data_IF_103563692944
#
_entry.id   IF_103563692944
#
_cell.length_a   1.000
_cell.length_b   1.000
_cell.length_c   1.000
_cell.angle_alpha   90.00
_cell.angle_beta   90.00
_cell.angle_gamma   90.00
#
_symmetry.space_group_name_H-M   'P 1'
#
loop_
_entity.id
_entity.type
_entity.pdbx_description
1 polymer ?
#
# COMPACT_ATOMS: atom_id res chain seq x y z
N UNK A 1 9.06 -17.44 21.83
CA UNK A 1 8.49 -17.21 20.48
C UNK A 1 7.40 -16.40 19.94
N UNK A 2 7.23 -15.64 20.81
CA UNK A 2 6.01 -14.42 20.49
C UNK A 2 6.61 -12.99 20.34
N UNK A 3 8.21 -12.63 20.48
CA UNK A 3 8.78 -11.33 20.68
C UNK A 3 9.07 -11.03 18.90
N UNK A 4 9.67 -12.35 18.20
CA UNK A 4 9.94 -12.16 17.07
C UNK A 4 8.24 -11.58 15.79
N UNK A 5 7.72 -12.48 16.01
CA UNK A 5 6.13 -11.72 15.00
C UNK A 5 5.62 -10.32 15.58
N UNK A 6 5.54 -9.59 16.40
CA UNK A 6 5.31 -8.08 16.96
C UNK A 6 6.22 -7.29 16.76
N UNK A 7 7.61 -7.48 16.44
CA UNK A 7 8.25 -6.38 15.74
C UNK A 7 8.12 -6.52 14.06
N UNK A 8 7.68 -7.69 13.57
CA UNK A 8 7.50 -7.65 11.94
C UNK A 8 6.11 -7.07 11.42
N UNK A 9 5.20 -7.11 12.70
CA UNK A 9 3.94 -6.74 12.45
C UNK A 9 3.89 -5.33 12.51
N UNK A 10 4.70 -4.61 13.65
CA UNK A 10 4.81 -3.27 13.35
C UNK A 10 5.29 -2.87 12.71
N UNK A 11 6.42 -3.36 11.89
CA UNK A 11 7.41 -2.82 11.00
C UNK A 11 6.00 -2.90 9.34
N UNK A 12 5.47 -4.07 9.16
CA UNK A 12 4.56 -3.97 8.66
C UNK A 12 3.63 -3.00 8.49
N UNK A 13 3.12 -2.67 9.54
CA UNK A 13 2.13 -1.29 9.88
C UNK A 13 2.37 -0.26 9.25
N UNK A 14 3.72 0.28 9.67
CA UNK A 14 4.68 1.29 9.47
C UNK A 14 4.81 1.27 7.93
N UNK A 15 5.44 0.19 7.04
CA UNK A 15 5.34 -0.19 5.81
C UNK A 15 4.17 0.50 5.02
N UNK A 16 2.42 -0.09 5.62
CA UNK A 16 1.28 0.24 5.17
C UNK A 16 0.86 1.74 5.13
N UNK A 17 1.05 2.40 6.61
CA UNK A 17 1.08 3.55 6.79
C UNK A 17 1.89 4.76 5.21
N UNK A 18 3.30 3.97 5.24
CA UNK A 18 3.88 4.97 4.10
C UNK A 18 3.86 4.19 2.75
N UNK A 19 3.17 3.28 2.25
CA UNK A 19 2.89 2.82 1.14
C UNK A 19 1.17 4.02 0.79
N UNK A 20 0.67 3.88 1.86
CA UNK A 20 -0.99 5.04 1.74
C UNK A 20 -0.17 6.17 1.57
N UNK A 21 0.77 6.90 2.04
CA UNK A 21 1.18 8.16 1.74
C UNK A 21 1.70 8.45 0.09
N UNK A 22 2.36 7.42 0.12
CA UNK A 22 3.31 7.41 -0.88
C UNK A 22 1.98 7.29 -2.53
N UNK A 23 1.09 6.35 -2.56
CA UNK A 23 0.23 6.13 -3.07
C UNK A 23 -0.50 7.72 -3.48
N UNK A 24 -1.08 8.08 -2.27
CA UNK A 24 -1.64 9.25 -1.92
C UNK A 24 -1.15 10.18 -2.75
N UNK A 25 -0.09 10.63 -2.60
CA UNK A 25 0.69 11.52 -3.48
C UNK A 25 1.08 11.48 -4.89
N UNK A 26 0.86 9.83 -5.49
CA UNK A 26 1.05 9.52 -6.51
C UNK A 26 0.12 9.96 -7.26
N UNK A 27 -1.32 9.60 -6.86
CA UNK A 27 -2.58 9.71 -7.41
C UNK A 27 -2.93 11.50 -7.46
N UNK A 28 -2.06 12.02 -6.65
CA UNK A 28 -2.78 13.46 -6.82
C UNK A 28 -1.73 14.15 -7.54
N UNK A 29 -0.33 13.90 -7.42
CA UNK A 29 0.80 14.89 -8.61
C UNK A 29 0.98 13.82 -10.04
N UNK A 30 0.59 12.72 -9.99
CA UNK A 30 1.07 11.63 -11.17
C UNK A 30 2.64 12.02 -11.67
N UNK A 31 3.38 11.95 -10.35
CA UNK A 31 4.93 12.18 -10.40
C UNK A 31 5.26 10.25 -10.25
N UNK A 32 6.59 10.51 -11.71
CA UNK A 32 7.19 9.08 -11.26
C UNK A 32 7.36 8.14 -9.92
N UNK A 33 6.49 6.86 -10.04
CA UNK A 33 6.64 6.08 -8.97
C UNK A 33 7.92 5.63 -8.17
N UNK A 34 9.07 5.45 -9.37
CA UNK A 34 10.07 5.25 -8.72
C UNK A 34 10.77 6.63 -8.23
N UNK A 35 10.55 7.62 -8.22
CA UNK A 35 11.10 9.32 -7.78
C UNK A 35 10.32 9.27 -6.45
N UNK A 36 9.02 8.78 -6.13
CA UNK A 36 8.83 8.78 -4.80
C UNK A 36 8.94 7.77 -3.98
N UNK A 37 9.09 6.60 -4.10
CA UNK A 37 9.59 5.67 -3.68
C UNK A 37 10.97 5.78 -3.11
N UNK A 38 12.03 6.44 -3.86
CA UNK A 38 13.04 7.05 -3.51
C UNK A 38 12.77 8.11 -2.56
N UNK A 39 12.13 8.96 -2.92
CA UNK A 39 11.89 10.27 -1.86
C UNK A 39 11.13 9.61 -0.59
N UNK A 40 10.35 8.27 -0.58
CA UNK A 40 10.00 7.79 0.93
C UNK A 40 11.11 7.69 1.61
N UNK A 41 11.94 6.15 1.29
CA UNK A 41 13.29 5.89 1.58
C UNK A 41 14.29 6.93 1.85
N UNK A 42 14.39 7.99 1.61
CA UNK A 42 15.23 8.95 2.14
C UNK A 42 14.70 10.05 3.15
N UNK A 43 13.20 10.15 2.83
CA UNK A 43 12.97 11.30 3.92
C UNK A 43 12.51 10.53 5.49
N UNK A 44 12.30 8.99 5.47
CA UNK A 44 12.13 8.34 6.53
C UNK A 44 13.48 7.42 7.50
N UNK A 45 12.98 7.11 8.38
CA UNK A 45 13.86 6.42 9.09
C UNK A 45 13.39 4.52 9.09
N UNK A 46 13.79 4.56 7.44
CA UNK A 46 13.62 3.06 7.25
C UNK A 46 14.12 2.09 7.93
N UNK A 47 14.89 1.90 9.41
CA UNK A 47 15.66 0.73 10.37
C UNK A 47 14.37 -0.11 10.89
N UNK A 48 13.15 1.28 10.51
CA UNK A 48 12.21 0.19 11.75
C UNK A 48 11.03 0.01 10.75
N UNK A 49 11.11 0.16 9.53
CA UNK A 49 10.00 -0.15 8.46
C UNK A 49 10.57 -1.86 7.71
N UNK A 50 9.63 -2.36 6.99
CA UNK A 50 9.85 -3.26 5.79
C UNK A 50 10.02 -3.14 4.90
N UNK A 51 11.26 -2.43 4.44
CA UNK A 51 11.70 -1.52 3.54
C UNK A 51 11.01 -2.44 2.32
N UNK A 52 11.37 -3.75 1.59
CA UNK A 52 10.90 -4.60 0.88
C UNK A 52 9.04 -4.56 0.80
N UNK A 53 8.42 -4.93 1.85
CA UNK A 53 7.45 -5.04 1.61
C UNK A 53 6.39 -3.73 1.88
N UNK A 54 7.13 -2.30 1.72
CA UNK A 54 6.83 -1.09 1.48
C UNK A 54 7.33 -0.75 0.16
N UNK A 55 7.92 -1.44 -0.54
CA UNK A 55 8.02 -1.18 -1.93
C UNK A 55 7.39 -2.25 -2.87
N UNK A 56 6.89 -3.10 -2.28
CA UNK A 56 5.85 -4.51 -2.52
C UNK A 56 4.65 -4.01 -2.47
N UNK A 57 4.43 -3.21 -1.70
CA UNK A 57 2.69 -2.77 -1.75
C UNK A 57 2.59 -1.53 -2.96
N UNK A 58 3.54 -0.65 -2.95
CA UNK A 58 3.70 0.60 -3.29
C UNK A 58 3.40 0.36 -5.37
N UNK A 59 4.56 -0.79 -5.68
CA UNK A 59 4.57 -1.07 -7.40
C UNK A 59 3.82 -2.16 -7.26
N UNK A 60 3.21 -2.87 -6.60
CA UNK A 60 2.61 -4.10 -6.80
C UNK A 60 0.90 -3.54 -7.24
N UNK A 61 0.63 -2.10 -6.15
CA UNK A 61 -0.83 -2.13 -6.51
C UNK A 61 -0.63 -1.13 -7.84
N UNK A 62 0.21 -0.45 -8.51
CA UNK A 62 0.42 -0.17 -9.26
C UNK A 62 0.45 -0.24 -10.27
N UNK A 63 1.10 -1.68 -10.76
CA UNK A 63 1.15 -2.42 -11.30
C UNK A 63 -0.23 -3.00 -11.79
N UNK A 64 -1.02 -3.55 -11.02
CA UNK A 64 -2.56 -4.41 -10.85
C UNK A 64 -3.30 -3.33 -10.74
N UNK A 65 -3.03 -2.27 -10.74
CA UNK A 65 -4.21 -1.12 -10.68
C UNK A 65 -5.40 -1.34 -11.25
N UNK A 66 -5.69 -1.70 -12.47
CA UNK A 66 -6.74 -1.37 -13.14
C UNK A 66 -7.22 -2.94 -12.61
N UNK A 67 -6.86 -4.32 -12.35
CA UNK A 67 -7.28 -5.55 -11.59
C UNK A 67 -7.88 -4.93 -10.37
N UNK A 68 -7.50 -4.56 -9.19
CA UNK A 68 -7.64 -3.86 -7.90
C UNK A 68 -8.83 -2.92 -8.42
N UNK A 69 -8.78 -1.90 -8.89
CA UNK A 69 -10.18 -1.17 -8.86
C UNK A 69 -11.35 -2.12 -9.61
N UNK A 70 -10.97 -2.80 -10.88
CA UNK A 70 -12.41 -3.62 -11.31
C UNK A 70 -12.42 -4.78 -9.75
N UNK A 71 -11.55 -5.05 -9.42
CA UNK A 71 -12.38 -6.23 -8.20
C UNK A 71 -13.13 -5.63 -7.03
N UNK A 72 -12.92 -3.67 -7.16
CA UNK A 72 -13.29 -3.52 -5.87
C UNK A 72 -14.86 -2.83 -6.30
N UNK A 73 -14.23 -2.24 -7.72
CA UNK A 73 -16.18 -1.60 -7.92
C UNK A 73 -16.93 -2.60 -8.16
N UNK A 74 -16.97 -4.11 -8.30
CA UNK A 74 -17.87 -5.64 -8.24
C UNK A 74 -18.33 -5.21 -6.34
N UNK A 75 -17.90 -4.25 -5.96
CA UNK A 75 -18.64 -4.70 -4.31
C UNK A 75 -18.95 -2.82 -4.20
N UNK A 76 -18.87 -1.91 -4.69
CA UNK A 76 -19.00 -0.76 -4.67
C UNK A 76 -20.20 -0.54 -5.48
N UNK A 77 -20.69 0.70 -4.39
CA UNK A 77 -22.17 1.56 -5.46
C UNK A 77 -22.06 2.49 -5.98
N UNK A 78 -20.54 2.76 -6.08
CA UNK A 78 -20.24 4.41 -7.04
C UNK A 78 -18.37 3.75 -7.68
N UNK A 79 -18.11 4.45 -8.75
CA UNK A 79 -16.82 4.48 -8.96
C UNK A 79 -15.70 4.41 -8.22
N UNK A 80 -14.95 3.75 -8.29
CA UNK A 80 -13.32 4.06 -7.17
C UNK A 80 -12.60 5.26 -7.67
N UNK A 81 -13.05 6.11 -8.72
CA UNK A 81 -12.47 7.36 -8.95
C UNK A 81 -13.63 8.37 -7.93
N UNK A 82 -14.54 7.92 -7.86
CA UNK A 82 -15.04 8.47 -6.62
C UNK A 82 -15.31 8.49 -5.06
N UNK A 83 -14.27 7.98 -4.71
CA UNK A 83 -13.93 7.48 -3.78
C UNK A 83 -12.67 9.11 -3.24
N UNK A 84 -12.72 9.20 -1.95
CA UNK A 84 -12.15 10.00 -1.42
C UNK A 84 -10.24 9.43 -1.59
N UNK A 85 -9.32 10.19 -2.11
CA UNK A 85 -8.19 9.59 -2.66
C UNK A 85 -7.77 8.98 -1.62
N UNK A 86 -7.45 9.18 -0.24
CA UNK A 86 -6.86 8.87 0.97
C UNK A 86 -7.64 7.61 1.23
N UNK A 87 -8.86 7.45 1.27
CA UNK A 87 -9.61 5.90 1.42
C UNK A 87 -9.47 5.09 -0.03
N UNK A 88 -9.46 5.82 -0.96
CA UNK A 88 -8.98 5.04 -2.32
C UNK A 88 -7.59 4.35 -1.83
N UNK A 89 -6.86 4.88 -1.44
CA UNK A 89 -5.29 4.14 -1.43
C UNK A 89 -5.41 3.01 -0.33
N UNK A 90 -6.15 3.21 0.60
CA UNK A 90 -6.40 2.13 1.52
C UNK A 90 -7.35 1.14 1.06
N UNK A 91 -8.21 1.31 -0.01
CA UNK A 91 -8.81 0.16 -0.37
C UNK A 91 -8.37 -0.25 -1.39
N UNK A 92 -7.82 0.45 -2.08
CA UNK A 92 -6.33 -0.47 -3.21
C UNK A 92 -5.68 -1.32 -2.67
N UNK A 93 -4.39 -0.56 -1.37
CA UNK A 93 -3.30 -1.31 -0.97
C UNK A 93 -4.42 -3.12 0.06
N UNK A 94 -5.70 -2.85 0.51
CA UNK A 94 -5.68 -3.62 1.28
C UNK A 94 -6.47 -4.79 0.05
N UNK A 95 -7.16 -4.66 -0.90
CA UNK A 95 -7.57 -5.46 -1.51
C UNK A 95 -6.44 -6.23 -2.55
N UNK A 96 -5.17 -5.13 -2.66
CA UNK A 96 -4.19 -6.22 -2.91
C UNK A 96 -3.31 -7.09 -2.16
N UNK A 97 -3.30 -6.99 -0.88
CA UNK A 97 -3.05 -7.57 0.23
C UNK A 97 -3.90 -8.53 0.21
N UNK A 98 -5.21 -8.86 0.09
CA UNK A 98 -6.22 -10.06 0.12
C UNK A 98 -5.62 -10.49 -1.19
N UNK A 99 -5.50 -10.43 -2.61
CA UNK A 99 -4.97 -10.81 -3.94
C UNK A 99 -4.17 -11.50 -4.30
N UNK A 100 -2.88 -10.97 -3.11
CA UNK A 100 -1.79 -11.45 -3.32
C UNK A 100 -0.72 -11.93 -2.68
N UNK A 101 -1.46 -11.72 -1.79
CA UNK A 101 -0.53 -11.53 0.14
C UNK A 101 -1.55 -12.63 0.77
N UNK A 102 -1.20 -13.96 0.42
CA UNK A 102 -2.16 -14.54 1.46
C UNK A 102 -1.56 -15.37 2.72
N UNK A 103 0.37 -15.26 2.89
CA UNK A 103 1.01 -15.04 3.82
C UNK A 103 0.42 -13.91 4.69
N UNK A 104 -0.16 -12.54 4.57
CA UNK A 104 -0.86 -11.93 5.73
C UNK A 104 -1.86 -12.58 6.28
N UNK A 105 -1.64 -12.87 7.55
CA UNK A 105 -2.94 -13.36 8.06
C UNK A 105 -4.15 -12.51 8.16
N UNK A 106 -5.27 -12.90 8.53
CA UNK A 106 -6.76 -12.22 8.05
C UNK A 106 -6.94 -11.05 9.29
N UNK A 107 -5.94 -11.02 10.36
CA UNK A 107 -6.24 -10.53 11.59
C UNK A 107 -5.11 -9.33 12.26
#
# INVERSE_FOLDING_TARGET
MMSKNTSLAKARGKARRLAMQALYQWQMTADDIDGIEQQFIEENDMKSVDQDYFSELLLGVLTDLAGIDAALEKHMSRKINEVDPVERAILRIGTYEFIKRLDVPYR
#
